data_IF_519048714380
#
_entry.id   IF_519048714380
#
_cell.length_a   1.000
_cell.length_b   1.000
_cell.length_c   1.000
_cell.angle_alpha   90.00
_cell.angle_beta   90.00
_cell.angle_gamma   90.00
#
_symmetry.space_group_name_H-M   'P 1'
#
loop_
_entity.id
_entity.type
_entity.pdbx_description
1 polymer ?
#
# COMPACT_ATOMS: atom_id res chain seq x y z
N UNK A 1 -3.42 4.99 -14.35
CA UNK A 1 -1.72 5.39 -14.39
C UNK A 1 -0.97 4.54 -15.26
N UNK A 2 -0.10 4.48 -15.63
CA UNK A 2 0.72 3.28 -16.51
C UNK A 2 1.17 2.40 -14.84
N UNK A 3 1.34 0.85 -15.15
CA UNK A 3 1.79 0.26 -14.07
C UNK A 3 3.50 0.10 -13.76
N UNK A 4 4.02 0.65 -15.06
CA UNK A 4 5.61 1.26 -14.59
C UNK A 4 5.42 2.33 -14.18
N UNK A 5 5.20 3.23 -14.26
CA UNK A 5 5.10 4.47 -13.03
C UNK A 5 4.67 4.18 -11.74
N UNK A 6 3.21 3.21 -12.05
CA UNK A 6 3.17 3.10 -10.33
C UNK A 6 4.01 2.32 -9.44
N UNK A 7 5.03 1.85 -10.32
CA UNK A 7 6.32 1.01 -9.70
C UNK A 7 7.29 1.47 -8.75
N UNK A 8 7.62 2.64 -9.82
CA UNK A 8 8.28 3.55 -9.60
C UNK A 8 8.01 4.65 -7.92
N UNK A 9 6.71 4.79 -8.19
CA UNK A 9 6.14 5.50 -7.08
C UNK A 9 6.12 4.30 -5.78
N UNK A 10 5.84 3.57 -5.91
CA UNK A 10 5.64 2.64 -4.99
C UNK A 10 6.95 2.44 -3.99
N UNK A 11 8.13 2.12 -4.92
CA UNK A 11 9.45 1.67 -4.47
C UNK A 11 9.95 3.19 -3.68
N UNK A 12 9.77 4.20 -4.03
CA UNK A 12 10.04 5.96 -3.65
C UNK A 12 9.10 5.64 -2.49
N UNK A 13 8.00 5.46 -2.17
CA UNK A 13 7.29 6.02 -0.64
C UNK A 13 7.64 4.55 0.19
N UNK A 14 8.18 3.39 -0.30
CA UNK A 14 8.65 2.20 0.54
C UNK A 14 10.20 2.37 0.97
N UNK A 15 10.79 3.20 0.08
CA UNK A 15 12.02 4.12 0.49
C UNK A 15 11.95 5.06 1.88
N UNK A 16 11.14 5.72 1.87
CA UNK A 16 10.74 6.91 2.45
C UNK A 16 10.11 6.38 3.98
N UNK A 17 9.14 5.70 3.82
CA UNK A 17 8.84 4.75 5.07
C UNK A 17 9.41 3.99 5.66
N UNK A 18 10.78 2.93 4.72
CA UNK A 18 11.92 2.24 5.92
C UNK A 18 12.85 3.40 6.49
N UNK A 19 12.65 4.58 6.09
CA UNK A 19 13.81 5.48 6.52
C UNK A 19 13.00 6.11 7.45
N UNK A 20 11.76 6.60 7.43
CA UNK A 20 11.08 7.07 8.61
C UNK A 20 10.88 6.08 10.03
N UNK A 21 10.52 4.62 9.74
CA UNK A 21 10.76 3.82 10.78
C UNK A 21 12.08 3.35 11.36
N UNK A 22 13.04 3.43 10.28
CA UNK A 22 14.53 3.20 11.12
C UNK A 22 15.10 4.31 11.52
N UNK A 23 14.29 5.60 11.69
CA UNK A 23 15.55 6.45 12.46
C UNK A 23 16.62 6.68 12.52
N UNK A 24 17.44 6.99 13.40
CA UNK A 24 18.79 6.72 13.82
C UNK A 24 19.35 5.39 13.99
N UNK A 25 18.17 4.56 13.49
CA UNK A 25 19.23 3.29 13.09
C UNK A 25 18.30 1.89 13.64
N UNK A 26 18.40 0.84 13.28
CA UNK A 26 18.38 -0.46 13.95
C UNK A 26 18.80 -1.11 14.75
N UNK A 27 17.72 -0.64 15.94
CA UNK A 27 18.55 -1.16 17.45
C UNK A 27 17.95 -2.97 17.68
N UNK A 28 16.50 -3.03 17.26
CA UNK A 28 16.14 -4.40 17.66
C UNK A 28 16.96 -5.43 17.04
N UNK A 29 17.50 -5.19 15.71
CA UNK A 29 18.62 -6.09 14.94
C UNK A 29 19.95 -6.51 15.48
N UNK A 30 20.34 -5.58 16.21
CA UNK A 30 21.41 -4.93 17.10
C UNK A 30 21.78 -6.42 18.65
N UNK A 31 20.49 -6.38 19.07
CA UNK A 31 20.58 -7.17 19.88
C UNK A 31 20.59 -8.91 19.44
N UNK A 32 19.96 -9.07 18.14
CA UNK A 32 19.94 -10.52 18.10
C UNK A 32 21.17 -11.48 17.63
N UNK A 33 22.43 -10.42 17.74
CA UNK A 33 23.91 -11.50 16.79
C UNK A 33 23.79 -12.21 15.80
N UNK A 34 24.37 -13.02 15.60
CA UNK A 34 23.98 -14.12 14.12
C UNK A 34 22.48 -14.40 14.26
N UNK A 35 22.03 -14.51 14.88
CA UNK A 35 20.82 -15.12 14.76
C UNK A 35 19.90 -13.93 13.73
N UNK A 36 20.16 -12.93 13.23
CA UNK A 36 19.86 -12.16 12.20
C UNK A 36 19.77 -12.47 10.97
N UNK A 37 20.88 -13.12 10.78
CA UNK A 37 21.35 -14.14 9.21
C UNK A 37 20.54 -14.93 8.94
N UNK A 38 19.80 -15.63 9.92
CA UNK A 38 19.09 -17.07 9.82
C UNK A 38 17.98 -16.83 9.29
N UNK A 39 17.60 -17.71 7.77
CA UNK A 39 16.38 -17.55 6.74
C UNK A 39 15.02 -17.89 8.06
N UNK A 40 13.94 -17.46 8.14
CA UNK A 40 12.83 -17.37 8.53
C UNK A 40 11.66 -17.50 7.82
N UNK A 41 10.85 -17.71 7.72
CA UNK A 41 9.71 -17.57 7.06
C UNK A 41 8.07 -16.92 7.98
N UNK A 42 7.97 -15.85 7.16
CA UNK A 42 6.65 -15.37 8.02
C UNK A 42 5.72 -15.07 7.25
N UNK A 43 4.36 -15.23 8.18
CA UNK A 43 3.03 -15.90 6.88
C UNK A 43 2.02 -14.74 7.54
N UNK A 44 1.51 -13.39 6.52
CA UNK A 44 0.71 -12.76 6.72
C UNK A 44 -0.79 -13.06 6.29
N UNK A 45 -1.72 -13.08 7.30
CA UNK A 45 -2.98 -13.08 6.94
C UNK A 45 -3.59 -12.13 7.82
N UNK A 46 -4.73 -12.03 7.13
CA UNK A 46 -6.07 -10.51 7.31
C UNK A 46 -6.65 -11.27 8.40
N UNK A 47 -7.02 -9.76 9.28
CA UNK A 47 -7.65 -9.86 10.38
C UNK A 47 -9.29 -9.53 10.21
N UNK A 48 -9.56 -9.21 9.27
CA UNK A 48 -10.56 -9.00 8.53
C UNK A 48 -11.09 -9.44 7.37
N UNK A 49 -12.38 -9.21 6.71
CA UNK A 49 -12.43 -9.28 5.58
C UNK A 49 -12.88 -8.17 4.88
N UNK A 50 -12.10 -7.77 3.46
CA UNK A 50 -11.85 -6.26 3.13
C UNK A 50 -11.29 -7.25 1.28
N UNK A 51 -10.88 -6.28 0.71
CA UNK A 51 -10.28 -6.08 -0.49
C UNK A 51 -8.91 -5.58 -0.46
N UNK A 52 -7.85 -6.58 -0.71
CA UNK A 52 -6.52 -6.74 -0.82
C UNK A 52 -6.22 -5.74 -1.97
N UNK A 53 -5.14 -4.68 -1.20
CA UNK A 53 -4.57 -3.52 -1.89
C UNK A 53 -3.27 -3.15 -1.46
N UNK A 54 -2.37 -3.14 -2.35
CA UNK A 54 -0.91 -2.40 -1.71
C UNK A 54 0.49 -3.38 -2.24
N UNK A 55 0.14 -4.70 -2.84
CA UNK A 55 1.48 -5.53 -2.95
C UNK A 55 2.48 -4.92 -3.65
N UNK A 56 2.73 -3.82 -4.51
CA UNK A 56 3.39 -2.96 -5.00
C UNK A 56 4.46 -2.18 -4.08
N UNK A 57 3.70 -1.70 -3.18
CA UNK A 57 4.37 -1.28 -1.95
C UNK A 57 5.00 -2.02 -1.12
N UNK A 58 4.07 -3.08 -0.46
CA UNK A 58 4.66 -4.26 0.38
C UNK A 58 6.02 -4.76 -0.71
N UNK A 59 6.07 -4.99 -1.27
CA UNK A 59 7.08 -5.98 -1.80
C UNK A 59 8.14 -4.68 -1.54
N UNK A 60 8.11 -3.82 -2.01
CA UNK A 60 9.41 -2.90 -2.35
C UNK A 60 10.00 -1.99 -0.87
N UNK A 61 8.84 -2.29 -0.23
CA UNK A 61 9.56 -2.09 1.45
C UNK A 61 10.53 -3.41 1.71
N UNK A 62 10.36 -4.72 1.35
CA UNK A 62 11.01 -5.66 1.38
C UNK A 62 12.10 -5.70 0.60
N UNK A 63 12.31 -5.36 -0.78
CA UNK A 63 13.10 -4.98 -1.47
C UNK A 63 14.05 -4.69 -1.54
N UNK A 64 13.78 -3.12 -0.65
CA UNK A 64 14.47 -2.02 -0.32
C UNK A 64 15.55 -2.47 0.56
N UNK A 65 14.58 -3.14 1.59
CA UNK A 65 15.62 -3.07 3.06
C UNK A 65 16.80 -4.90 2.32
N UNK A 66 15.78 -5.85 1.68
CA UNK A 66 17.11 -6.67 0.96
C UNK A 66 18.50 -6.28 0.24
N UNK A 67 18.16 -4.95 -0.37
CA UNK A 67 19.46 -4.19 -1.17
C UNK A 67 20.15 -3.75 -0.25
N UNK A 68 20.02 -2.87 0.70
CA UNK A 68 20.42 -2.33 1.78
C UNK A 68 21.91 -3.73 2.64
N UNK A 69 21.22 -4.98 2.95
CA UNK A 69 21.33 -5.37 4.50
C UNK A 69 21.49 -7.18 3.62
N UNK A 70 21.67 -6.74 1.89
CA UNK A 70 21.58 -8.66 1.30
C UNK A 70 20.68 -9.59 1.74
N UNK A 71 20.62 -11.06 1.48
CA UNK A 71 20.56 -12.05 1.74
C UNK A 71 19.15 -12.40 0.35
N UNK A 72 18.73 -13.99 0.93
CA UNK A 72 17.68 -14.35 -0.17
C UNK A 72 16.31 -13.94 0.28
N UNK A 73 15.14 -13.07 -0.61
CA UNK A 73 14.11 -12.50 -0.40
C UNK A 73 13.32 -13.25 -1.42
N UNK A 74 12.51 -13.87 -1.01
CA UNK A 74 11.03 -15.05 -1.40
C UNK A 74 9.72 -14.31 -1.17
N UNK A 75 8.93 -13.47 -1.89
CA UNK A 75 7.49 -13.44 -1.36
C UNK A 75 6.47 -14.25 -2.60
N UNK A 76 5.47 -14.78 -1.36
CA UNK A 76 4.83 -15.78 -2.07
C UNK A 76 3.42 -15.32 -2.25
N UNK A 77 2.69 -14.85 -3.12
CA UNK A 77 1.49 -13.82 -2.96
C UNK A 77 0.42 -15.19 -2.98
N UNK A 78 -0.32 -15.69 -2.22
CA UNK A 78 -2.01 -16.03 -2.38
C UNK A 78 -2.84 -15.63 -2.81
N UNK A 79 -2.68 -14.27 -2.63
CA UNK A 79 -4.15 -13.36 -3.13
C UNK A 79 -3.53 -12.13 -4.16
N UNK A 80 -3.78 -11.31 -5.20
CA UNK A 80 -3.89 -10.42 -5.89
C UNK A 80 -4.49 -9.05 -5.05
N UNK A 81 -4.11 -8.03 -5.68
CA UNK A 81 -4.79 -6.62 -4.93
C UNK A 81 -5.72 -6.69 -6.10
N UNK A 82 -7.25 -6.26 -5.97
CA UNK A 82 -8.37 -6.51 -5.93
C UNK A 82 -9.12 -7.81 -5.91
N UNK A 83 -8.49 -8.06 -5.14
CA UNK A 83 -9.59 -9.94 -4.73
C UNK A 83 -10.14 -9.46 -3.46
N UNK A 84 -11.09 -10.29 -2.88
CA UNK A 84 -11.54 -10.36 -1.73
C UNK A 84 -10.73 -11.15 -0.75
N UNK A 85 -10.59 -10.92 0.24
CA UNK A 85 -10.42 -11.70 1.83
C UNK A 85 -10.65 -11.25 2.61
N UNK A 86 -10.72 -12.87 3.26
CA UNK A 86 -11.50 -12.92 5.01
C UNK A 86 -10.50 -13.10 5.68
N UNK A 87 -11.33 -12.67 7.03
CA UNK A 87 -10.68 -12.19 8.11
C UNK A 87 -9.87 -14.57 7.90
N UNK A 88 -8.94 -14.30 8.90
CA UNK A 88 -8.07 -15.15 9.30
C UNK A 88 -7.22 -16.23 7.58
N UNK A 89 -7.40 -15.41 6.55
CA UNK A 89 -7.19 -15.70 5.49
C UNK A 89 -5.50 -15.55 4.98
N UNK A 90 -4.90 -16.29 4.87
CA UNK A 90 -3.19 -16.32 4.28
C UNK A 90 -3.47 -14.96 2.94
N UNK A 91 -2.23 -14.37 3.24
CA UNK A 91 -2.11 -13.12 2.28
C UNK A 91 -1.05 -13.64 1.30
N UNK A 92 0.07 -13.88 2.16
CA UNK A 92 1.40 -14.03 1.37
C UNK A 92 2.10 -14.83 2.82
N UNK A 93 3.26 -15.10 2.16
CA UNK A 93 4.09 -15.95 2.89
C UNK A 93 5.56 -14.86 2.57
N UNK A 94 6.68 -14.48 3.13
CA UNK A 94 7.92 -14.16 3.24
C UNK A 94 9.00 -14.86 3.86
N UNK A 95 9.62 -15.23 3.02
CA UNK A 95 11.02 -16.08 3.13
C UNK A 95 12.04 -14.91 3.23
N UNK A 96 13.22 -14.63 4.39
CA UNK A 96 14.08 -14.03 4.37
C UNK A 96 14.77 -14.26 4.88
N UNK A 97 16.23 -13.09 5.39
CA UNK A 97 16.79 -13.53 6.81
C UNK A 97 16.35 -12.60 7.94
N UNK A 98 16.08 -13.20 9.14
CA UNK A 98 14.88 -12.21 10.64
C UNK A 98 15.32 -10.82 10.25
N UNK A 99 16.69 -10.26 9.82
CA UNK A 99 16.31 -8.72 9.96
C UNK A 99 15.35 -8.08 8.91
N UNK A 100 15.79 -9.01 7.65
CA UNK A 100 14.95 -8.07 6.79
C UNK A 100 13.60 -8.16 7.14
N UNK A 101 13.23 -9.48 7.48
CA UNK A 101 11.40 -9.45 8.17
C UNK A 101 11.25 -8.49 8.89
N UNK A 102 12.44 -8.35 9.98
CA UNK A 102 11.66 -6.99 11.13
C UNK A 102 11.68 -5.85 10.83
N UNK A 103 13.09 -5.00 10.08
CA UNK A 103 13.19 -4.20 9.86
C UNK A 103 11.79 -3.91 8.32
N UNK A 104 11.85 -4.78 7.32
CA UNK A 104 10.06 -4.43 6.66
C UNK A 104 8.82 -4.40 7.00
N UNK A 105 8.74 -5.04 8.00
CA UNK A 105 7.33 -5.66 8.74
C UNK A 105 6.57 -4.67 8.62
N UNK A 106 6.69 -3.16 9.46
CA UNK A 106 5.83 -2.49 10.34
C UNK A 106 5.26 -1.80 8.98
N UNK A 107 6.67 -0.92 7.81
CA UNK A 107 6.18 -0.33 6.92
C UNK A 107 5.31 -1.23 5.66
N UNK A 108 5.59 -2.44 5.61
CA UNK A 108 4.80 -2.83 5.04
C UNK A 108 3.31 -3.67 4.94
N UNK A 109 3.56 -3.84 6.23
CA UNK A 109 2.07 -4.17 6.87
C UNK A 109 1.13 -2.36 6.74
N UNK A 110 1.57 -1.45 7.18
CA UNK A 110 1.25 -0.22 7.18
C UNK A 110 0.75 -0.12 5.65
N UNK A 111 0.70 -0.08 4.63
CA UNK A 111 0.96 0.16 3.17
C UNK A 111 -0.27 -1.04 3.08
N UNK A 112 -0.20 -2.08 2.94
CA UNK A 112 -1.39 -3.23 3.26
C UNK A 112 -2.71 -2.73 3.96
N UNK A 113 -2.36 -2.13 5.26
CA UNK A 113 -3.72 -1.72 5.99
C UNK A 113 -4.54 -0.29 5.19
N UNK A 114 -3.71 0.80 5.21
CA UNK A 114 -3.99 1.39 4.84
C UNK A 114 -4.63 1.72 3.59
N UNK A 115 -4.44 0.77 2.17
CA UNK A 115 -4.73 0.68 1.30
C UNK A 115 -5.68 -0.47 0.91
N UNK A 116 -5.82 -1.18 1.65
CA UNK A 116 -6.57 -2.26 2.11
C UNK A 116 -8.13 -1.56 2.56
N UNK A 117 -8.14 -0.82 3.29
CA UNK A 117 -8.62 -0.21 4.05
C UNK A 117 -9.72 0.86 2.85
N UNK A 118 -9.15 1.74 2.23
CA UNK A 118 -9.41 2.76 1.18
C UNK A 118 -9.99 2.05 -0.23
N UNK A 119 -9.43 0.45 0.03
CA UNK A 119 -10.21 0.07 -1.34
C UNK A 119 -11.16 -0.64 -0.79
N UNK A 120 -11.71 -1.36 0.22
CA UNK A 120 -12.71 -2.04 1.12
C UNK A 120 -13.76 -0.85 1.27
N UNK A 121 -13.70 0.25 1.92
CA UNK A 121 -14.33 1.29 1.75
C UNK A 121 -15.09 1.58 0.72
N UNK A 122 -14.08 2.14 -0.63
CA UNK A 122 -14.49 2.58 -1.91
C UNK A 122 -15.47 1.15 -2.33
N UNK A 123 -15.64 -0.04 -2.22
CA UNK A 123 -15.92 -1.24 -2.56
C UNK A 123 -17.49 -1.31 -1.88
N UNK A 124 -17.44 -0.94 -0.46
CA UNK A 124 -18.64 -0.86 0.09
C UNK A 124 -19.76 0.77 -0.19
N UNK A 125 -19.35 1.56 -0.62
CA UNK A 125 -19.94 2.49 -1.47
C UNK A 125 -20.25 2.04 -2.66
N UNK A 126 -19.44 1.55 -3.44
CA UNK A 126 -19.96 0.99 -5.14
C UNK A 126 -21.30 0.05 -5.00
N UNK A 127 -21.38 -0.88 -3.77
CA UNK A 127 -21.99 -1.91 -3.99
C UNK A 127 -23.44 -1.21 -3.11
N UNK A 128 -23.39 -0.37 -2.45
CA UNK A 128 -24.51 0.42 -1.63
C UNK A 128 -25.26 1.58 -2.78
N UNK A 129 -24.83 1.80 -3.87
CA UNK A 129 -25.09 2.37 -4.94
C UNK A 129 -25.97 1.74 -5.98
N UNK A 130 -25.70 0.19 -6.11
CA UNK A 130 -26.83 -0.48 -6.40
C UNK A 130 -27.24 0.14 -7.72
N UNK A 131 -26.07 1.08 -8.49
CA UNK A 131 -26.63 1.62 -9.65
C UNK A 131 -25.10 1.77 -11.03
N UNK A 132 -24.82 1.16 -11.33
CA UNK A 132 -24.18 1.17 -12.30
C UNK A 132 -23.91 1.79 -13.50
N UNK A 133 -24.74 3.04 -13.73
CA UNK A 133 -24.50 4.13 -13.77
C UNK A 133 -23.66 5.32 -13.60
N UNK A 134 -23.63 5.41 -12.62
CA UNK A 134 -22.73 6.44 -11.35
C UNK A 134 -21.46 5.76 -10.88
N UNK A 135 -20.61 6.31 -10.71
CA UNK A 135 -19.20 6.07 -11.07
C UNK A 135 -18.61 6.89 -9.59
N UNK A 136 -18.10 6.37 -8.83
CA UNK A 136 -17.36 7.03 -7.62
C UNK A 136 -15.94 7.59 -7.88
N UNK A 137 -15.95 8.66 -7.90
CA UNK A 137 -14.46 9.02 -8.50
C UNK A 137 -13.35 9.79 -6.90
N UNK A 138 -12.37 9.61 -7.43
CA UNK A 138 -10.99 10.25 -6.03
C UNK A 138 -11.30 11.32 -6.15
N UNK A 139 -10.43 11.79 -5.11
CA UNK A 139 -10.04 13.44 -5.01
C UNK A 139 -8.95 13.60 -5.14
N UNK A 140 -8.65 15.31 -5.14
CA UNK A 140 -7.06 15.43 -4.59
C UNK A 140 -7.07 15.94 -2.93
N UNK A 141 -7.96 15.22 -2.11
CA UNK A 141 -7.86 15.65 -0.87
C UNK A 141 -7.33 14.15 -0.61
N UNK A 142 -5.77 13.89 -0.12
CA UNK A 142 -4.91 12.80 -0.19
C UNK A 142 -4.02 13.37 1.01
N UNK A 143 -4.41 12.37 1.60
CA UNK A 143 -2.75 12.10 2.55
C UNK A 143 -1.57 12.56 1.82
N UNK A 144 -0.78 13.87 2.28
CA UNK A 144 0.83 13.82 1.73
C UNK A 144 1.47 13.05 1.42
N UNK A 145 2.38 13.06 0.06
CA UNK A 145 3.63 11.90 -0.39
C UNK A 145 2.64 11.23 -0.83
N UNK A 146 1.09 10.28 -0.44
CA UNK A 146 1.03 8.59 -0.81
C UNK A 146 -0.15 9.13 -1.58
N UNK A 147 -0.71 9.89 -2.32
CA UNK A 147 -1.90 10.38 -3.44
C UNK A 147 -1.63 9.19 -4.32
N UNK A 148 -0.55 8.57 -5.15
CA UNK A 148 -0.48 8.10 -6.21
C UNK A 148 -1.10 6.88 -5.54
N UNK A 149 -0.79 5.95 -4.15
CA UNK A 149 -1.22 4.99 -3.48
C UNK A 149 -2.62 5.07 -2.86
N UNK A 150 -2.80 6.01 -2.64
CA UNK A 150 -4.34 6.46 -2.38
C UNK A 150 -5.65 5.95 -3.55
N UNK A 151 -5.43 6.60 -4.99
CA UNK A 151 -5.78 6.60 -5.71
C UNK A 151 -5.61 5.57 -6.89
N UNK A 152 -4.51 4.63 -6.57
CA UNK A 152 -4.49 3.11 -7.28
C UNK A 152 -5.62 2.49 -5.73
N UNK A 153 -5.34 2.55 -4.66
CA UNK A 153 -6.62 1.69 -3.82
C UNK A 153 -8.10 1.77 -3.92
N UNK A 154 -8.49 3.03 -4.56
CA UNK A 154 -9.58 3.78 -5.34
C UNK A 154 -10.15 2.68 -6.13
N UNK A 155 -9.49 2.64 -7.18
CA UNK A 155 -9.18 1.72 -8.45
C UNK A 155 -9.50 0.46 -8.01
N UNK A 156 -8.29 -0.39 -7.25
CA UNK A 156 -8.86 -1.47 -6.29
C UNK A 156 -9.99 -2.11 -5.80
N UNK A 157 -10.72 -0.89 -5.17
CA UNK A 157 -11.84 -1.01 -4.80
C UNK A 157 -13.25 -0.78 -5.98
N UNK A 158 -12.55 -0.47 -7.16
CA UNK A 158 -13.81 -0.94 -8.07
C UNK A 158 -14.44 0.66 -8.23
N UNK A 159 -13.77 2.03 -7.64
CA UNK A 159 -14.03 3.31 -7.92
C UNK A 159 -13.33 3.56 -8.99
N UNK A 160 -12.89 4.98 -9.57
CA UNK A 160 -12.38 5.68 -10.95
C UNK A 160 -11.81 6.45 -10.14
N UNK A 161 -10.46 6.47 -11.00
CA UNK A 161 -9.40 8.07 -10.98
C UNK A 161 -10.23 9.46 -11.65
N UNK A 162 -10.22 10.72 -10.45
CA UNK A 162 -10.24 11.87 -11.39
C UNK A 162 -8.81 12.17 -11.19
N UNK A 163 -8.95 13.74 -11.80
CA UNK A 163 -7.39 14.23 -12.24
C UNK A 163 -6.36 14.08 -10.87
N UNK A 164 -5.24 14.08 -11.52
CA UNK A 164 -3.71 13.31 -10.53
C UNK A 164 -3.49 15.09 -9.91
N UNK A 165 -3.42 15.72 -11.14
CA UNK A 165 -2.61 17.06 -10.73
C UNK A 165 -4.24 18.22 -10.65
N UNK A 166 -3.28 19.53 -10.37
CA UNK A 166 -3.94 20.46 -10.78
C UNK A 166 -4.11 20.70 -12.38
N UNK A 167 -5.23 20.59 -13.35
CA UNK A 167 -5.13 20.82 -14.48
C UNK A 167 -4.89 22.39 -15.08
N UNK A 168 -4.45 22.67 -15.65
CA UNK A 168 -3.82 24.41 -15.90
C UNK A 168 -5.43 24.73 -16.89
N UNK A 169 -6.41 24.87 -16.21
CA UNK A 169 -7.49 25.41 -16.56
C UNK A 169 -7.18 27.05 -17.04
N UNK A 170 -7.07 27.49 -18.01
CA UNK A 170 -7.40 29.55 -18.44
C UNK A 170 -8.33 29.80 -17.71
N UNK A 171 -8.81 29.03 -16.72
CA UNK A 171 -10.19 30.03 -15.65
C UNK A 171 -10.57 29.07 -15.15
N UNK A 172 -10.09 30.05 -13.37
CA UNK A 172 -10.57 29.27 -12.28
C UNK A 172 -12.38 29.83 -11.92
N UNK A 173 -13.08 28.89 -12.16
CA UNK A 173 -14.70 29.45 -11.62
C UNK A 173 -14.52 28.83 -10.27
N UNK A 174 -14.02 30.10 -8.95
CA UNK A 174 -14.08 29.98 -8.03
C UNK A 174 -16.01 29.43 -7.58
N UNK A 175 -16.07 28.63 -6.66
CA UNK A 175 -17.13 28.11 -6.56
C UNK A 175 -17.61 29.07 -5.52
N UNK A 176 -18.62 30.01 -7.26
CA UNK A 176 -20.30 30.86 -6.39
C UNK A 176 -20.51 30.28 -5.14
N UNK A 177 -21.07 30.80 -3.90
CA UNK A 177 -21.77 30.31 -3.03
C UNK A 177 -23.12 30.49 -3.54
N UNK A 178 -23.84 30.11 -3.39
CA UNK A 178 -25.17 29.53 -3.61
C UNK A 178 -25.35 29.43 -2.10
N UNK A 179 -26.38 30.68 -1.69
CA UNK A 179 -26.70 30.28 -0.51
C UNK A 179 -27.69 30.24 -0.48
N UNK A 180 -28.69 28.93 -0.21
CA UNK A 180 -29.87 28.47 0.03
C UNK A 180 -30.79 29.03 0.98
#
# INVERSE_FOLDING_TARGET
MNTSALKKIAAKNARIAILEDLGSGDITTKTLGKAKYKIKKAVIKSNENGILCGQYWFDNCFKHVQKKYGGTLKIIWAKKDKEKIKKGQKICEVIAPLQTILIAERSSLNFIQVLSGISTKTSSYINKLNNNKIKILDTRKTIPGIRAAQKYAVLCGGGNNHRFAPVSYTHLTLPTNREV
#
